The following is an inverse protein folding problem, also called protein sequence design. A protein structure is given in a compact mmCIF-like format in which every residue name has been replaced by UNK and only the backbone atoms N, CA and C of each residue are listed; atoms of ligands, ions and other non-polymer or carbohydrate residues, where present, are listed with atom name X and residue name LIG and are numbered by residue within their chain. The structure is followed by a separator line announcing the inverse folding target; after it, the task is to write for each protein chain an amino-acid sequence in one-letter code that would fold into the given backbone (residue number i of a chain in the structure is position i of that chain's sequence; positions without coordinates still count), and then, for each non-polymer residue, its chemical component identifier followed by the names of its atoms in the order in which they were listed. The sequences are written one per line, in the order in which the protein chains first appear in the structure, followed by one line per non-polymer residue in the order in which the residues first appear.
data_IF_514963215204
#
_entry.id   IF_514963215204
#
_cell.length_a   1.000
_cell.length_b   1.000
_cell.length_c   1.000
_cell.angle_alpha   90.00
_cell.angle_beta   90.00
_cell.angle_gamma   90.00
#
_symmetry.space_group_name_H-M   'P 1'
#
loop_
_entity.id
_entity.type
_entity.pdbx_description
1 polymer ?
#
# COMPACT_ATOMS: atom_id res chain seq x y z
N UNK A 1 -4.14 24.07 10.04
CA UNK A 1 -3.72 25.00 8.94
C UNK A 1 -3.89 26.76 9.81
N UNK A 2 -5.14 27.10 9.07
CA UNK A 2 -5.63 28.51 9.89
C UNK A 2 -5.76 28.31 11.24
N UNK A 3 -6.76 27.50 11.90
CA UNK A 3 -7.22 27.27 13.31
C UNK A 3 -5.61 27.25 13.97
N UNK A 4 -4.53 26.78 13.44
CA UNK A 4 -3.37 26.98 13.91
C UNK A 4 -2.20 28.25 13.62
N UNK A 5 -3.12 29.28 13.75
CA UNK A 5 -2.40 30.52 12.70
C UNK A 5 -1.52 30.70 11.29
N UNK A 6 -1.60 29.59 10.69
CA UNK A 6 -1.05 29.46 9.38
C UNK A 6 -1.88 29.68 7.88
N UNK A 7 -1.24 30.96 7.64
CA UNK A 7 -2.21 31.43 6.44
C UNK A 7 -1.20 30.95 5.50
N UNK A 8 0.12 29.84 5.27
CA UNK A 8 0.51 29.53 4.01
C UNK A 8 1.37 28.46 4.01
N UNK A 9 1.40 27.63 3.50
CA UNK A 9 2.34 26.13 3.78
C UNK A 9 3.71 26.93 3.97
N UNK A 10 4.10 27.40 3.13
CA UNK A 10 5.65 27.64 3.98
C UNK A 10 5.92 27.74 5.26
N UNK A 11 5.21 28.24 5.92
CA UNK A 11 5.48 28.24 7.34
C UNK A 11 5.29 27.12 7.93
N UNK A 12 5.32 25.76 7.31
CA UNK A 12 5.32 24.49 8.20
C UNK A 12 6.34 23.81 7.55
N UNK A 13 7.39 24.53 6.65
CA UNK A 13 8.71 24.42 6.68
C UNK A 13 9.50 23.71 7.61
N UNK A 14 10.00 25.39 8.20
CA UNK A 14 10.51 25.31 9.74
C UNK A 14 10.19 24.37 10.60
N UNK A 15 8.57 23.90 10.95
CA UNK A 15 8.30 23.60 12.07
C UNK A 15 8.72 21.99 11.36
N UNK A 16 8.69 21.65 10.38
CA UNK A 16 8.86 20.05 10.03
C UNK A 16 10.41 20.07 10.25
N UNK A 17 11.47 21.36 9.78
CA UNK A 17 12.98 20.99 10.40
C UNK A 17 13.06 20.67 11.91
N UNK A 18 12.22 21.81 12.72
CA UNK A 18 12.15 21.58 14.28
C UNK A 18 12.12 20.22 14.54
N UNK A 19 11.56 18.85 13.66
CA UNK A 19 11.33 17.80 14.14
C UNK A 19 12.27 17.06 13.21
N UNK A 20 13.46 17.72 12.56
CA UNK A 20 13.91 16.44 12.12
C UNK A 20 13.50 15.98 10.45
N UNK A 21 12.85 17.03 10.00
CA UNK A 21 11.98 16.55 8.64
C UNK A 21 12.22 17.72 7.83
N UNK A 22 12.98 17.18 7.09
CA UNK A 22 13.38 17.91 5.84
C UNK A 22 12.36 17.73 4.63
N UNK A 23 11.74 18.67 3.91
CA UNK A 23 11.22 18.10 2.92
C UNK A 23 10.76 19.86 1.85
N UNK A 24 11.29 18.96 0.85
CA UNK A 24 11.30 20.46 -0.30
C UNK A 24 9.86 21.60 -0.03
N UNK A 25 10.26 22.80 -0.52
CA UNK A 25 8.73 23.39 -0.52
C UNK A 25 7.90 22.56 -1.31
N UNK A 26 8.05 22.27 -2.52
CA UNK A 26 7.34 21.58 -3.50
C UNK A 26 6.36 20.23 -2.71
N UNK A 27 6.76 19.34 -1.56
CA UNK A 27 6.67 18.37 -1.37
C UNK A 27 5.57 19.00 0.03
N UNK A 28 5.91 20.29 0.27
CA UNK A 28 4.83 20.70 1.92
C UNK A 28 3.58 21.16 1.07
N UNK A 29 4.23 21.89 -0.12
CA UNK A 29 3.18 21.94 -0.82
C UNK A 29 1.77 20.58 -1.25
N UNK A 30 2.45 19.94 -1.81
CA UNK A 30 1.94 19.01 -1.80
C UNK A 30 0.77 18.12 -0.59
N UNK A 31 1.72 18.30 0.52
CA UNK A 31 1.33 17.64 1.61
C UNK A 31 0.25 18.00 2.03
N UNK A 32 0.12 20.04 2.29
CA UNK A 32 -1.04 20.52 2.83
C UNK A 32 -1.84 20.71 1.58
N UNK A 33 -1.53 21.07 0.26
CA UNK A 33 -2.98 20.96 -0.78
C UNK A 33 -3.34 20.20 -1.56
N UNK A 34 -3.03 18.59 -1.65
CA UNK A 34 -3.04 17.58 -2.17
C UNK A 34 -3.49 16.57 -1.52
N UNK A 35 -3.91 15.46 -1.54
CA UNK A 35 -4.61 14.08 -1.52
C UNK A 35 -2.95 13.53 -1.40
N UNK A 36 -1.78 12.66 -0.72
CA UNK A 36 -0.98 12.14 -0.66
C UNK A 36 -1.29 10.72 -0.73
N UNK A 37 -0.23 10.37 -1.84
CA UNK A 37 -0.58 8.64 -2.04
C UNK A 37 0.03 7.79 -1.08
N UNK A 38 1.00 8.16 -0.73
CA UNK A 38 1.83 7.98 0.51
C UNK A 38 2.56 9.03 1.31
N UNK A 39 2.28 8.31 2.92
CA UNK A 39 2.41 9.34 4.03
C UNK A 39 3.38 9.22 5.36
N UNK A 40 4.67 9.33 5.78
CA UNK A 40 5.69 8.63 6.41
C UNK A 40 4.79 8.79 7.91
N UNK A 41 5.07 7.97 8.57
CA UNK A 41 3.96 7.87 9.89
C UNK A 41 5.00 9.06 11.17
N UNK A 42 6.13 9.51 10.01
CA UNK A 42 6.70 10.66 11.27
C UNK A 42 6.03 11.86 10.74
N UNK A 43 5.84 12.01 10.02
CA UNK A 43 5.26 13.20 8.59
C UNK A 43 4.15 13.36 9.68
N UNK A 44 3.01 12.08 9.80
CA UNK A 44 2.05 12.16 10.57
C UNK A 44 2.13 12.37 11.77
N UNK A 45 3.44 11.69 12.34
CA UNK A 45 2.90 12.36 13.99
C UNK A 45 3.44 13.44 14.29
N UNK A 46 4.26 13.90 13.10
CA UNK A 46 5.34 15.40 13.14
C UNK A 46 3.65 16.98 13.33
N UNK A 47 3.16 16.49 12.65
CA UNK A 47 1.96 17.11 11.80
C UNK A 47 0.64 17.16 12.85
N UNK A 48 0.35 16.12 13.63
CA UNK A 48 -0.45 15.61 14.92
C UNK A 48 0.21 16.60 16.13
N UNK A 49 1.38 17.12 16.02
CA UNK A 49 2.29 17.77 17.16
C UNK A 49 2.00 18.83 16.97
N UNK A 50 2.36 20.00 15.27
CA UNK A 50 2.29 21.12 14.81
C UNK A 50 0.60 21.45 15.03
N UNK A 51 -0.18 20.69 14.79
CA UNK A 51 -1.55 21.34 15.08
C UNK A 51 -2.21 20.95 16.63
N UNK A 52 -1.66 20.01 17.61
CA UNK A 52 -2.14 19.75 18.65
C UNK A 52 -3.58 19.16 18.63
N UNK A 53 -3.38 18.19 17.38
CA UNK A 53 -5.17 17.38 17.01
C UNK A 53 -4.52 15.19 17.12
N UNK A 54 -5.64 14.86 17.04
CA UNK A 54 -5.52 14.11 16.77
C UNK A 54 -5.37 13.17 15.48
N UNK A 55 -5.04 11.68 15.25
CA UNK A 55 -5.16 11.15 14.24
C UNK A 55 -6.13 11.02 13.46
N UNK A 56 -7.28 10.92 14.18
CA UNK A 56 -9.06 11.21 13.48
C UNK A 56 -9.22 12.92 12.91
N UNK A 57 -8.24 13.75 13.50
CA UNK A 57 -8.25 14.94 12.52
C UNK A 57 -7.70 15.09 11.32
N UNK A 58 -6.77 14.44 11.19
CA UNK A 58 -5.79 14.23 9.90
C UNK A 58 -6.29 12.73 8.92
N UNK A 59 -6.70 11.74 8.81
CA UNK A 59 -7.19 10.55 8.44
C UNK A 59 -8.77 9.97 8.94
N UNK A 60 -9.21 9.52 7.90
CA UNK A 60 -10.32 8.73 7.69
C UNK A 60 -10.45 7.02 6.98
N UNK A 61 -10.87 6.47 7.86
CA UNK A 61 -11.08 5.67 7.03
C UNK A 61 -11.88 5.48 5.91
N UNK A 62 -11.20 4.98 4.78
CA UNK A 62 -11.97 5.00 3.47
C UNK A 62 -12.04 3.62 3.33
N UNK A 63 -13.14 3.22 2.58
CA UNK A 63 -14.27 1.91 2.27
C UNK A 63 -13.49 1.72 1.56
N UNK A 64 -12.49 0.66 0.89
CA UNK A 64 -11.82 0.09 -0.30
C UNK A 64 -12.87 -0.62 -1.01
N UNK A 65 -13.63 -0.92 -0.57
CA UNK A 65 -14.33 -2.33 -1.09
C UNK A 65 -13.35 -3.35 -0.50
N UNK A 66 -14.25 -4.61 -0.90
CA UNK A 66 -13.70 -5.84 -0.62
C UNK A 66 -13.07 -5.92 -1.93
N UNK A 67 -11.75 -6.00 -1.79
CA UNK A 67 -11.07 -7.03 -3.05
C UNK A 67 -11.38 -7.79 -3.99
N UNK A 68 -12.79 -7.48 -5.11
CA UNK A 68 -12.73 -8.47 -6.09
C UNK A 68 -11.87 -9.58 -5.91
N UNK A 69 -12.16 -10.67 -5.45
CA UNK A 69 -11.39 -11.83 -5.68
C UNK A 69 -11.19 -12.41 -7.20
N UNK A 70 -10.32 -11.95 -7.31
CA UNK A 70 -10.02 -11.80 -8.91
C UNK A 70 -10.81 -13.50 -9.41
N UNK A 71 -11.89 -13.58 -10.11
CA UNK A 71 -12.35 -14.77 -10.43
C UNK A 71 -11.43 -15.03 -11.49
N UNK A 72 -10.51 -16.07 -11.26
CA UNK A 72 -9.18 -17.07 -12.02
C UNK A 72 -10.48 -17.53 -13.46
N UNK A 73 -10.58 -16.49 -14.20
CA UNK A 73 -11.18 -16.99 -15.39
C UNK A 73 -10.10 -17.99 -16.48
N UNK A 74 -9.58 -19.30 -15.61
CA UNK A 74 -9.34 -20.44 -16.43
C UNK A 74 -10.53 -21.15 -16.69
N UNK A 75 -10.67 -20.93 -17.97
CA UNK A 75 -12.23 -22.02 -18.57
C UNK A 75 -11.36 -23.68 -18.18
N UNK A 76 -12.62 -24.41 -17.54
CA UNK A 76 -12.12 -25.37 -17.32
C UNK A 76 -12.95 -26.45 -16.52
N UNK A 77 -14.16 -27.04 -16.47
CA UNK A 77 -14.45 -27.99 -14.79
C UNK A 77 -13.37 -28.44 -13.83
N UNK A 78 -14.11 -28.44 -12.70
CA UNK A 78 -13.31 -29.35 -11.35
C UNK A 78 -13.53 -28.32 -10.08
N UNK A 79 -14.65 -28.86 -9.50
CA UNK A 79 -14.43 -28.48 -7.91
C UNK A 79 -13.55 -28.42 -7.28
N UNK A 80 -13.30 -27.71 -6.16
CA UNK A 80 -12.06 -27.59 -5.31
C UNK A 80 -11.46 -28.49 -4.27
N UNK A 81 -11.67 -30.02 -4.90
CA UNK A 81 -11.02 -31.36 -4.12
C UNK A 81 -9.75 -30.98 -4.84
N UNK A 82 -8.54 -31.12 -3.94
CA UNK A 82 -7.55 -30.80 -4.03
C UNK A 82 -6.93 -31.49 -5.24
N UNK A 83 -6.54 -30.88 -6.56
CA UNK A 83 -5.69 -32.21 -7.27
C UNK A 83 -5.10 -32.72 -7.07
N UNK A 84 -4.59 -32.67 -5.66
CA UNK A 84 -3.42 -33.81 -4.60
C UNK A 84 -4.20 -34.87 -4.93
N UNK A 85 -5.48 -35.33 -4.43
CA UNK A 85 -6.66 -36.03 -3.52
C UNK A 85 -7.40 -36.51 -4.84
N UNK A 86 -7.29 -36.21 -5.48
CA UNK A 86 -8.16 -36.56 -7.37
C UNK A 86 -6.32 -37.45 -7.75
N UNK A 87 -5.52 -36.80 -7.81
CA UNK A 87 -4.38 -37.51 -8.32
C UNK A 87 -3.77 -39.22 -7.13
N UNK A 88 -4.08 -39.08 -6.01
CA UNK A 88 -4.27 -40.01 -4.85
C UNK A 88 -5.21 -40.77 -5.31
N UNK A 89 -6.32 -40.76 -5.46
CA UNK A 89 -7.25 -41.49 -5.57
C UNK A 89 -7.59 -42.39 -7.50
N UNK A 90 -6.75 -41.38 -8.43
CA UNK A 90 -6.53 -42.27 -9.55
C UNK A 90 -5.03 -43.16 -9.31
N UNK A 91 -4.52 -43.38 -7.91
CA UNK A 91 -2.72 -43.80 -8.52
C UNK A 91 -2.04 -43.32 -9.27
N UNK A 92 -2.14 -41.92 -9.43
CA UNK A 92 -1.20 -41.69 -10.43
C UNK A 92 -0.03 -40.90 -9.67
N UNK A 93 0.86 -41.49 -10.02
CA UNK A 93 2.62 -41.07 -9.28
C UNK A 93 2.84 -39.58 -9.87
N UNK A 94 2.83 -38.36 -9.60
CA UNK A 94 3.47 -37.30 -11.10
C UNK A 94 4.85 -38.16 -10.91
N UNK A 95 5.93 -37.95 -11.83
CA UNK A 95 7.55 -38.01 -11.65
C UNK A 95 8.25 -36.41 -12.15
N UNK A 96 9.31 -37.00 -11.33
CA UNK A 96 10.00 -35.36 -11.04
C UNK A 96 10.22 -34.84 -12.40
N UNK A 97 9.74 -33.89 -12.76
CA UNK A 97 10.79 -33.82 -13.95
C UNK A 97 12.00 -32.66 -13.77
N UNK A 98 12.57 -34.20 -15.12
CA UNK A 98 14.09 -33.63 -15.20
C UNK A 98 13.61 -32.51 -16.83
N UNK A 99 14.94 -31.41 -16.46
CA UNK A 99 15.73 -30.13 -16.95
C UNK A 99 16.66 -30.88 -18.34
N UNK A 100 16.08 -31.23 -19.37
CA UNK A 100 17.13 -31.05 -20.41
C UNK A 100 17.46 -29.78 -20.87
N UNK A 101 18.81 -29.19 -21.42
CA UNK A 101 19.37 -28.61 -21.90
C UNK A 101 19.17 -28.07 -23.38
N UNK A 102 18.81 -27.14 -23.65
CA UNK A 102 18.58 -27.00 -25.14
C UNK A 102 19.36 -27.45 -26.08
N UNK A 103 19.00 -28.21 -26.97
CA UNK A 103 19.60 -28.85 -28.28
C UNK A 103 20.43 -27.71 -29.06
N UNK A 104 21.33 -27.49 -29.00
CA UNK A 104 21.89 -26.25 -29.76
C UNK A 104 22.42 -27.02 -31.22
N UNK A 105 21.75 -26.20 -32.13
CA UNK A 105 21.44 -26.15 -33.46
C UNK A 105 22.74 -25.63 -34.55
#
# INVERSE_FOLDING_TARGET
MAAAGMFSTTKLIPELEARGIHLSASQVYRLAAEKPERLSLHVLVALMDIFGCTADDLITRVDLGAATTRTRTGTEAGSPEGSADALRASGARPKRAQIVPPSDG
#
